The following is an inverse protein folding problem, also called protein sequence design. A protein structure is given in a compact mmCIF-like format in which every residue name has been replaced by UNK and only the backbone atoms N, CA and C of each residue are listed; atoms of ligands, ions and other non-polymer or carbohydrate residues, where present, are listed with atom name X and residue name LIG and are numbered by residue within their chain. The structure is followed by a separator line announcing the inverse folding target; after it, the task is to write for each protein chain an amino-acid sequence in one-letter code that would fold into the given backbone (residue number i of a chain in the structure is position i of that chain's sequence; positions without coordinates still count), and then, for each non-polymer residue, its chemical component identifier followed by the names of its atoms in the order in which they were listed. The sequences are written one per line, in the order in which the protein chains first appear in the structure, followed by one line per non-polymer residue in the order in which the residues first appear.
data_IF_195048753295
#
_entry.id   IF_195048753295
#
_cell.length_a   1.000
_cell.length_b   1.000
_cell.length_c   1.000
_cell.angle_alpha   90.00
_cell.angle_beta   90.00
_cell.angle_gamma   90.00
#
_symmetry.space_group_name_H-M   'P 1'
#
loop_
_entity.id
_entity.type
_entity.pdbx_description
1 polymer ?
#
# COMPACT_ATOMS: atom_id res chain seq x y z
N UNK A 1 1.82 -13.07 -22.17
CA UNK A 1 3.25 -13.66 -21.11
C UNK A 1 3.58 -12.45 -21.01
N UNK A 2 3.21 -11.60 -20.01
CA UNK A 2 4.14 -11.01 -19.18
C UNK A 2 5.22 -11.17 -18.89
N UNK A 3 6.56 -10.23 -19.42
CA UNK A 3 7.68 -10.90 -18.79
C UNK A 3 8.51 -11.06 -17.74
N UNK A 4 8.53 -11.99 -17.18
CA UNK A 4 9.24 -12.19 -16.09
C UNK A 4 10.72 -11.81 -16.42
N UNK A 5 11.29 -11.07 -15.96
CA UNK A 5 12.58 -10.62 -16.14
C UNK A 5 13.00 -9.18 -16.35
N UNK A 6 11.99 -8.48 -17.00
CA UNK A 6 12.08 -6.79 -17.43
C UNK A 6 12.69 -5.52 -15.93
N UNK A 7 13.45 -4.87 -16.02
CA UNK A 7 13.42 -4.39 -14.69
C UNK A 7 12.06 -3.29 -14.86
N UNK A 8 11.94 -3.13 -13.10
CA UNK A 8 10.84 -2.32 -12.67
C UNK A 8 11.17 -0.74 -13.51
N UNK A 9 10.09 0.07 -13.99
CA UNK A 9 10.52 1.50 -14.69
C UNK A 9 10.00 2.31 -13.46
N UNK A 10 10.56 3.43 -13.24
CA UNK A 10 11.02 3.89 -11.87
C UNK A 10 10.51 5.47 -12.55
N UNK A 11 9.82 6.27 -12.56
CA UNK A 11 9.46 7.43 -12.44
C UNK A 11 9.01 8.52 -11.38
N UNK A 12 10.08 9.66 -11.85
CA UNK A 12 10.18 11.00 -10.40
C UNK A 12 10.29 12.16 -11.07
N UNK A 13 9.03 12.64 -9.64
CA UNK A 13 9.16 14.39 -10.20
C UNK A 13 9.10 14.66 -8.70
N UNK A 14 10.30 16.18 -8.94
CA UNK A 14 10.47 17.28 -7.64
C UNK A 14 9.58 18.25 -7.78
N UNK A 15 8.82 18.26 -6.94
CA UNK A 15 8.53 19.90 -6.70
C UNK A 15 9.03 21.18 -6.09
N UNK A 16 9.96 20.43 -5.38
CA UNK A 16 10.70 21.56 -4.96
C UNK A 16 11.06 21.41 -3.26
N UNK A 17 8.95 21.34 -3.07
CA UNK A 17 8.55 20.70 -1.60
C UNK A 17 8.60 19.36 -1.74
N UNK A 18 8.49 18.47 -2.33
CA UNK A 18 8.22 16.52 -2.29
C UNK A 18 8.96 16.58 -3.62
N UNK A 19 9.92 15.42 -2.93
CA UNK A 19 10.18 14.36 -3.80
C UNK A 19 8.88 13.01 -4.21
N UNK A 20 8.87 12.86 -5.27
CA UNK A 20 7.79 11.67 -5.71
C UNK A 20 8.46 10.31 -6.73
N UNK A 21 8.04 9.65 -6.08
CA UNK A 21 8.52 8.37 -7.34
C UNK A 21 6.96 7.27 -7.18
N UNK A 22 6.91 6.69 -8.29
CA UNK A 22 6.42 5.64 -9.03
C UNK A 22 7.18 4.78 -9.29
N UNK A 23 6.48 3.17 -8.84
CA UNK A 23 7.72 2.23 -9.44
C UNK A 23 6.43 1.60 -10.33
N UNK A 24 6.48 1.20 -11.49
CA UNK A 24 5.43 -0.13 -12.40
C UNK A 24 6.85 -0.62 -13.01
N UNK A 25 5.39 -2.03 -13.41
CA UNK A 25 6.54 -2.70 -14.45
C UNK A 25 6.54 -2.09 -15.51
N UNK A 26 7.64 -2.68 -16.50
CA UNK A 26 7.65 -2.40 -17.74
C UNK A 26 6.29 -2.27 -18.74
N UNK A 27 5.42 -3.43 -18.45
CA UNK A 27 4.16 -3.13 -19.52
C UNK A 27 2.96 -1.87 -18.67
N UNK A 28 3.52 -1.17 -17.61
CA UNK A 28 2.82 -0.24 -17.36
C UNK A 28 1.30 -0.79 -16.76
N UNK A 29 0.98 -1.97 -16.47
CA UNK A 29 -0.30 -2.77 -15.91
C UNK A 29 -0.30 -2.75 -14.40
N UNK A 30 0.79 -2.62 -13.97
CA UNK A 30 1.24 -2.93 -12.10
C UNK A 30 2.11 -1.58 -11.63
N UNK A 31 1.66 -1.25 -10.71
CA UNK A 31 2.41 0.26 -9.23
C UNK A 31 2.68 -1.16 -8.64
N UNK A 32 4.05 -1.16 -8.44
CA UNK A 32 4.83 -1.81 -6.94
C UNK A 32 4.62 -0.44 -6.11
N UNK A 33 4.87 0.60 -6.34
CA UNK A 33 5.17 1.24 -4.66
C UNK A 33 4.65 2.92 -5.62
N UNK A 34 4.16 3.70 -4.70
CA UNK A 34 4.33 5.37 -4.73
C UNK A 34 4.78 5.40 -3.53
N UNK A 35 5.75 6.32 -4.07
CA UNK A 35 6.20 7.36 -3.18
C UNK A 35 6.16 8.70 -3.20
N UNK A 36 6.31 9.55 -1.53
CA UNK A 36 6.07 10.77 -1.38
C UNK A 36 7.22 10.96 -0.26
N UNK A 37 8.12 11.87 -0.52
CA UNK A 37 9.37 12.63 0.54
C UNK A 37 9.54 13.97 0.53
N UNK A 38 9.01 14.59 2.09
CA UNK A 38 9.02 15.94 1.97
C UNK A 38 10.34 16.51 3.22
N UNK A 39 10.61 15.48 4.10
CA UNK A 39 11.68 15.63 5.23
C UNK A 39 12.06 14.19 5.21
N UNK A 40 13.25 14.15 4.24
CA UNK A 40 14.36 12.65 4.51
C UNK A 40 14.56 12.35 5.68
N UNK A 41 14.76 13.53 7.07
CA UNK A 41 15.70 12.83 7.90
C UNK A 41 14.11 12.70 9.04
N UNK A 42 13.12 12.76 8.72
CA UNK A 42 12.07 12.72 9.56
C UNK A 42 11.15 10.95 9.31
N UNK A 43 10.49 10.82 10.17
CA UNK A 43 10.09 9.16 10.36
C UNK A 43 9.29 8.92 8.81
N UNK A 44 9.16 7.66 8.61
CA UNK A 44 7.96 7.44 7.04
C UNK A 44 7.30 6.58 7.30
N UNK A 45 6.06 6.64 7.12
CA UNK A 45 4.92 5.58 7.12
C UNK A 45 4.69 4.67 5.53
N UNK A 46 4.73 3.53 5.53
CA UNK A 46 3.46 2.54 4.98
C UNK A 46 2.70 2.85 4.59
N UNK A 47 1.44 2.79 3.94
CA UNK A 47 0.78 2.51 3.80
C UNK A 47 0.39 1.15 2.93
N UNK A 48 -0.14 -0.46 3.72
CA UNK A 48 -0.50 -1.10 2.86
C UNK A 48 -1.94 -1.41 2.40
N UNK A 49 -2.43 -1.71 0.98
CA UNK A 49 -3.71 -0.75 0.47
C UNK A 49 -4.48 -2.27 -0.95
N UNK A 50 -5.49 -2.14 -1.26
CA UNK A 50 -5.67 -3.17 -2.16
C UNK A 50 -5.04 -3.12 -2.99
N UNK A 51 -5.55 -2.13 -4.25
CA UNK A 51 -4.76 -2.20 -5.05
C UNK A 51 -4.81 -0.73 -5.69
N UNK A 52 -3.62 -0.53 -6.42
CA UNK A 52 -2.95 1.02 -7.73
C UNK A 52 -4.70 1.40 -8.41
N UNK A 53 -5.16 2.74 -8.19
CA UNK A 53 -5.72 3.23 -8.76
C UNK A 53 -5.33 4.33 -9.66
N UNK A 54 -5.52 5.56 -10.00
CA UNK A 54 -4.69 6.98 -10.84
C UNK A 54 -4.29 7.55 -10.49
N UNK A 55 -3.48 7.31 -8.64
CA UNK A 55 -2.57 8.57 -8.65
C UNK A 55 -1.07 7.44 -9.51
N UNK A 56 -0.33 8.72 -9.54
CA UNK A 56 1.08 8.76 -10.06
C UNK A 56 2.11 9.61 -9.46
N UNK A 57 3.41 9.18 -9.77
CA UNK A 57 4.32 10.37 -9.39
C UNK A 57 4.05 11.97 -9.55
N UNK A 58 2.92 12.16 -10.53
CA UNK A 58 3.17 13.95 -10.74
C UNK A 58 1.82 13.75 -9.86
N UNK A 59 0.61 13.10 -9.91
CA UNK A 59 -0.32 13.78 -8.55
C UNK A 59 -1.10 12.50 -7.93
N UNK A 60 -1.78 13.08 -7.09
CA UNK A 60 -2.39 11.72 -6.28
C UNK A 60 -4.01 11.71 -6.79
N UNK A 61 -4.73 10.71 -6.23
CA UNK A 61 -5.75 10.60 -6.57
C UNK A 61 -6.66 10.75 -4.81
N UNK A 62 -7.53 10.83 -4.68
CA UNK A 62 -8.60 11.13 -3.44
C UNK A 62 -7.48 10.67 -2.57
N UNK A 63 -7.42 8.68 -2.40
CA UNK A 63 -7.81 7.97 -1.64
C UNK A 63 -5.77 8.47 -0.99
N UNK A 64 -5.05 9.07 -2.47
CA UNK A 64 -3.51 8.99 -2.04
C UNK A 64 -3.32 10.01 -1.25
N UNK A 65 -4.46 11.31 -1.41
CA UNK A 65 -4.14 12.55 -0.61
C UNK A 65 -4.84 12.58 0.07
N UNK A 66 -5.58 11.65 0.73
CA UNK A 66 -6.15 11.22 2.03
C UNK A 66 -4.95 10.53 3.24
N UNK A 67 -3.77 9.76 2.63
CA UNK A 67 -2.53 9.68 3.06
C UNK A 67 -1.74 10.11 2.72
N UNK A 68 -1.62 11.46 1.96
CA UNK A 68 -0.46 12.15 2.71
C UNK A 68 -1.04 13.21 3.55
N UNK A 69 -2.24 13.54 3.47
CA UNK A 69 -2.67 14.86 4.77
C UNK A 69 -2.53 14.10 5.83
N UNK A 70 -2.79 12.65 6.11
CA UNK A 70 -2.75 12.22 7.74
C UNK A 70 -1.22 11.53 7.72
N UNK A 71 -0.03 11.01 7.46
CA UNK A 71 1.34 11.44 7.37
C UNK A 71 1.65 12.59 7.37
N UNK A 72 1.36 13.33 7.01
CA UNK A 72 1.75 15.33 7.14
C UNK A 72 1.09 15.44 8.94
N UNK A 73 -0.14 15.23 9.18
CA UNK A 73 -0.56 15.14 10.10
C UNK A 73 -0.03 14.60 11.51
N UNK A 74 0.20 13.24 11.35
CA UNK A 74 0.84 12.21 11.57
C UNK A 74 2.78 12.86 12.52
N UNK A 75 3.06 13.61 11.94
CA UNK A 75 4.39 14.20 12.14
C UNK A 75 5.76 13.30 11.25
N UNK A 76 4.77 12.54 10.04
CA UNK A 76 6.25 11.59 9.13
C UNK A 76 7.06 12.32 8.18
N UNK A 77 7.69 12.18 7.44
CA UNK A 77 8.98 13.18 6.24
C UNK A 77 8.40 12.63 5.29
N UNK A 78 7.73 11.44 4.73
CA UNK A 78 7.17 10.74 3.90
C UNK A 78 6.54 9.37 4.25
N UNK A 79 6.07 9.26 2.97
CA UNK A 79 4.98 7.56 3.06
C UNK A 79 5.57 6.86 1.72
N UNK A 80 4.89 5.97 1.94
CA UNK A 80 5.39 5.25 0.49
C UNK A 80 3.80 4.27 0.97
N UNK A 81 2.85 3.96 -0.72
CA UNK A 81 2.14 3.40 -1.25
C UNK A 81 2.39 1.63 -1.39
N UNK A 82 1.88 0.41 -0.95
CA UNK A 82 2.05 -0.71 -1.34
C UNK A 82 0.87 -1.31 -1.43
N UNK A 83 0.52 -2.32 -2.13
CA UNK A 83 -0.90 -2.90 -2.02
C UNK A 83 -0.64 -4.34 -2.31
N UNK A 84 -1.85 -4.77 -1.42
CA UNK A 84 -1.84 -6.38 -1.57
C UNK A 84 -1.82 -6.72 -3.95
N UNK A 85 -2.81 -6.25 -4.34
CA UNK A 85 -2.47 -6.60 -5.40
C UNK A 85 -1.38 -5.33 -6.20
N UNK A 86 -0.83 -5.53 -7.13
CA UNK A 86 -0.06 -4.38 -7.92
C UNK A 86 -0.73 -4.02 -8.86
N UNK A 87 -1.87 -4.91 -9.80
CA UNK A 87 -2.48 -4.36 -10.96
C UNK A 87 -3.65 -3.38 -10.79
N UNK A 88 -3.25 -2.22 -11.60
CA UNK A 88 -4.02 -0.97 -11.53
C UNK A 88 -5.20 -1.04 -11.99
N UNK A 89 -6.10 -0.66 -11.47
CA UNK A 89 -7.70 -0.75 -11.82
C UNK A 89 -8.16 0.56 -10.85
N UNK A 90 -9.32 0.75 -11.12
CA UNK A 90 -10.42 1.99 -10.40
C UNK A 90 -11.06 0.91 -9.90
N UNK A 91 -11.60 -0.12 -9.90
CA UNK A 91 -12.86 -0.99 -9.81
C UNK A 91 -12.26 -2.21 -9.23
N UNK A 92 -13.07 -2.47 -7.80
CA UNK A 92 -12.44 -3.47 -7.49
C UNK A 92 -12.87 -5.03 -8.77
N UNK A 93 -14.04 -5.11 -9.49
CA UNK A 93 -14.58 -6.24 -10.62
C UNK A 93 -13.49 -6.17 -11.61
N UNK A 94 -12.70 -4.79 -12.30
CA UNK A 94 -11.59 -4.82 -12.92
C UNK A 94 -10.43 -5.95 -12.61
N UNK A 95 -10.01 -5.72 -11.34
CA UNK A 95 -9.10 -6.24 -10.60
C UNK A 95 -9.05 -7.54 -10.64
N UNK A 96 -10.31 -8.01 -10.44
CA UNK A 96 -10.87 -9.80 -10.05
C UNK A 96 -10.41 -10.23 -11.74
N UNK A 97 -10.60 -9.57 -12.70
CA UNK A 97 -10.77 -9.89 -14.24
C UNK A 97 -9.17 -10.30 -14.75
N UNK A 98 -8.09 -9.71 -13.66
CA UNK A 98 -7.01 -9.82 -14.67
C UNK A 98 -6.56 -10.55 -14.12
N UNK A 99 -5.90 -11.40 -15.00
CA UNK A 99 -5.63 -12.44 -15.20
C UNK A 99 -4.18 -13.49 -14.02
N UNK A 100 -2.96 -12.30 -13.65
CA UNK A 100 -2.52 -11.97 -12.14
C UNK A 100 -2.78 -10.78 -11.77
N UNK A 101 -3.42 -10.35 -10.63
CA UNK A 101 -3.78 -9.06 -10.19
C UNK A 101 -2.65 -8.68 -9.19
N UNK A 102 -1.62 -9.90 -8.63
CA UNK A 102 -0.64 -9.55 -7.70
C UNK A 102 0.40 -9.01 -8.68
N UNK A 103 1.03 -9.08 -9.72
CA UNK A 103 1.94 -9.08 -10.52
C UNK A 103 3.35 -9.67 -10.10
N UNK A 104 4.04 -9.79 -10.91
CA UNK A 104 5.61 -10.51 -10.51
C UNK A 104 6.57 -10.07 -9.44
N UNK A 105 6.58 -8.76 -9.37
CA UNK A 105 7.43 -8.14 -8.58
C UNK A 105 6.77 -8.03 -7.07
N UNK A 106 5.74 -7.81 -6.86
CA UNK A 106 4.75 -7.36 -6.25
C UNK A 106 5.41 -7.48 -4.52
N UNK A 107 4.89 -8.50 -4.29
CA UNK A 107 5.75 -9.65 -3.14
C UNK A 107 7.55 -9.16 -2.51
N UNK A 108 8.51 -8.89 -3.59
CA UNK A 108 9.42 -7.86 -3.25
C UNK A 108 8.90 -6.71 -2.86
N UNK A 109 8.19 -5.55 -3.50
CA UNK A 109 8.25 -4.54 -3.50
C UNK A 109 7.72 -3.57 -2.12
N UNK A 110 6.53 -5.23 -1.69
CA UNK A 110 5.96 -5.04 -0.29
C UNK A 110 7.28 -4.85 0.67
N UNK A 111 7.76 -6.31 0.85
CA UNK A 111 9.32 -6.54 1.77
C UNK A 111 9.86 -5.28 1.60
N UNK A 112 10.27 -4.67 0.70
CA UNK A 112 11.33 -3.62 0.68
C UNK A 112 10.61 -1.94 0.94
N UNK A 113 9.78 -2.16 0.66
CA UNK A 113 8.72 -0.86 1.33
C UNK A 113 8.60 -1.36 2.79
N UNK A 114 8.48 -2.56 3.38
CA UNK A 114 8.55 -2.73 5.06
C UNK A 114 9.80 -2.50 5.72
N UNK A 115 11.01 -3.17 5.09
CA UNK A 115 12.04 -2.38 5.41
C UNK A 115 12.51 -0.81 5.89
N UNK A 116 11.85 -0.03 4.43
CA UNK A 116 11.93 1.31 4.53
C UNK A 116 11.22 2.19 5.37
N UNK A 117 10.18 1.49 6.06
CA UNK A 117 9.12 1.95 7.01
C UNK A 117 9.59 2.13 8.13
N UNK A 118 9.04 3.06 8.88
CA UNK A 118 8.97 3.34 10.80
C UNK A 118 8.03 3.04 11.16
N UNK A 119 7.19 2.75 10.52
CA UNK A 119 5.55 2.45 10.57
C UNK A 119 4.66 2.08 9.41
N UNK A 120 3.90 0.78 9.93
CA UNK A 120 3.38 0.14 9.00
C UNK A 120 2.35 0.56 9.25
N UNK A 121 1.25 0.75 7.95
CA UNK A 121 -0.01 0.92 8.26
C UNK A 121 -1.32 0.27 7.49
N UNK A 122 -1.54 -0.91 7.70
CA UNK A 122 -2.91 -1.69 6.68
C UNK A 122 -3.95 -0.71 6.56
N UNK A 123 -4.52 -0.90 5.40
CA UNK A 123 -5.69 -0.45 5.06
C UNK A 123 -6.73 -0.78 3.95
N UNK A 124 -6.80 -1.77 3.55
CA UNK A 124 -7.07 -2.58 2.18
C UNK A 124 -8.80 -2.50 2.03
N UNK A 125 -9.40 -2.42 3.32
CA UNK A 125 -10.72 -2.79 3.24
C UNK A 125 -11.25 -4.14 3.17
N UNK A 126 -12.46 -4.09 3.02
CA UNK A 126 -13.03 -5.36 2.94
C UNK A 126 -12.56 -6.56 1.87
N UNK A 127 -12.45 -5.88 0.69
CA UNK A 127 -11.83 -6.75 -0.85
C UNK A 127 -10.48 -7.68 -0.13
N UNK A 128 -9.79 -7.33 0.61
CA UNK A 128 -8.95 -8.00 0.63
C UNK A 128 -8.22 -8.81 1.21
N UNK A 129 -9.39 -9.68 1.86
CA UNK A 129 -9.74 -11.60 2.09
C UNK A 129 -9.66 -12.16 0.79
N UNK A 130 -9.99 -11.44 -0.28
CA UNK A 130 -9.86 -12.22 -1.83
C UNK A 130 -8.74 -12.69 -2.27
N UNK A 131 -8.91 -14.22 -2.23
CA UNK A 131 -7.53 -15.11 -2.22
C UNK A 131 -6.52 -15.50 -1.15
N UNK A 132 -7.37 -14.88 -0.25
CA UNK A 132 -6.59 -14.76 1.40
C UNK A 132 -5.14 -13.97 1.03
N UNK A 133 -5.13 -13.07 0.70
CA UNK A 133 -4.17 -12.26 -0.17
C UNK A 133 -3.64 -11.06 1.30
N UNK A 134 -4.61 -10.88 2.15
CA UNK A 134 -4.78 -9.58 3.09
C UNK A 134 -3.93 -10.61 4.25
N UNK A 135 -4.43 -11.73 4.33
CA UNK A 135 -3.81 -12.55 5.50
C UNK A 135 -2.32 -12.86 5.27
N UNK A 136 -2.02 -13.51 4.17
CA UNK A 136 -1.25 -13.40 3.46
C UNK A 136 0.11 -12.79 3.50
N UNK A 137 -0.33 -11.36 3.08
CA UNK A 137 0.60 -10.59 3.47
C UNK A 137 0.84 -10.09 5.11
N UNK A 138 0.12 -10.21 6.29
CA UNK A 138 0.42 -9.48 7.13
C UNK A 138 0.70 -10.37 7.86
N UNK A 139 0.78 -12.03 7.64
CA UNK A 139 1.28 -13.18 8.55
C UNK A 139 2.95 -12.79 7.47
N UNK A 140 3.13 -12.51 6.52
CA UNK A 140 4.52 -12.36 5.86
C UNK A 140 5.34 -10.96 6.69
N UNK A 141 4.26 -10.30 6.57
CA UNK A 141 5.19 -9.10 7.41
C UNK A 141 5.78 -9.06 8.59
N UNK A 142 4.44 -9.34 9.44
CA UNK A 142 4.75 -10.27 11.21
C UNK A 142 5.76 -11.29 10.95
N UNK A 143 6.06 -12.07 10.41
CA UNK A 143 7.24 -13.13 10.04
C UNK A 143 8.54 -12.10 9.92
N UNK A 144 8.68 -11.31 9.17
CA UNK A 144 9.67 -10.60 9.32
C UNK A 144 9.91 -9.45 10.01
N UNK A 145 9.28 -9.73 11.35
CA UNK A 145 9.40 -8.77 12.80
C UNK A 145 8.49 -7.24 12.72
N UNK A 146 7.97 -6.95 11.66
CA UNK A 146 7.27 -6.08 11.51
C UNK A 146 6.15 -6.03 12.51
N UNK A 147 5.90 -4.75 13.22
CA UNK A 147 4.47 -3.97 14.09
C UNK A 147 3.23 -3.48 12.77
N UNK A 148 2.38 -3.91 12.85
CA UNK A 148 1.15 -3.48 11.84
C UNK A 148 0.19 -2.77 12.93
N UNK A 149 -0.14 -1.74 12.08
CA UNK A 149 -1.04 -0.81 12.42
C UNK A 149 -2.50 -0.59 11.63
N UNK A 150 -3.83 -0.43 12.31
CA UNK A 150 -4.84 -0.23 11.23
C UNK A 150 -5.54 1.22 12.16
N UNK A 151 -6.48 1.66 10.89
CA UNK A 151 -7.29 3.06 11.56
C UNK A 151 -8.86 2.79 12.32
N UNK A 152 -8.70 1.47 12.09
CA UNK A 152 -9.79 0.51 12.21
C UNK A 152 -10.21 -0.92 11.63
N UNK A 153 -10.87 -2.09 12.39
CA UNK A 153 -10.94 -2.74 11.83
C UNK A 153 -12.92 -3.28 11.19
N UNK A 154 -13.06 -3.60 10.49
CA UNK A 154 -14.28 -4.02 9.98
C UNK A 154 -15.06 -5.29 10.85
N UNK A 155 -16.50 -5.55 10.90
CA UNK A 155 -16.57 -6.99 11.23
C UNK A 155 -16.28 -8.18 11.18
N UNK A 156 -15.65 -8.10 9.66
CA UNK A 156 -14.29 -9.27 9.17
C UNK A 156 -13.08 -8.90 10.37
N UNK A 157 -12.76 -8.27 10.55
CA UNK A 157 -11.32 -8.23 11.14
C UNK A 157 -10.16 -7.50 10.11
N UNK A 158 -10.91 -7.42 8.88
CA UNK A 158 -10.13 -6.02 7.74
C UNK A 158 -9.84 -4.93 8.17
N UNK A 159 -8.58 -4.45 7.99
CA UNK A 159 -8.74 -2.90 8.09
C UNK A 159 -9.17 -2.10 7.60
N UNK A 160 -10.25 -1.03 7.65
CA UNK A 160 -10.51 -0.15 7.30
C UNK A 160 -9.97 0.69 5.80
N UNK A 161 -10.42 0.86 4.89
CA UNK A 161 -10.15 2.08 3.87
C UNK A 161 -10.02 3.49 4.86
N UNK A 162 -9.15 4.19 4.21
CA UNK A 162 -8.62 5.25 4.55
C UNK A 162 -10.02 6.78 4.18
N UNK A 163 -10.04 6.48 3.32
CA UNK A 163 -10.72 7.32 2.44
C UNK A 163 -12.57 8.00 3.05
N UNK A 164 -13.29 7.30 3.80
CA UNK A 164 -14.48 7.04 4.53
C UNK A 164 -13.97 7.39 6.26
N UNK A 165 -12.80 7.38 6.56
CA UNK A 165 -12.17 7.18 8.00
C UNK A 165 -12.40 8.71 8.69
N UNK A 166 -13.17 9.37 9.91
CA UNK A 166 -12.23 10.54 10.10
C UNK A 166 -10.91 11.44 10.24
N UNK A 167 -10.64 12.57 9.92
CA UNK A 167 -9.31 12.99 9.79
C UNK A 167 -8.47 12.64 11.35
N UNK A 168 -9.09 12.46 12.13
CA UNK A 168 -8.06 12.50 13.37
C UNK A 168 -8.49 11.10 14.24
N UNK A 169 -9.04 10.06 13.45
CA UNK A 169 -9.01 8.67 13.68
C UNK A 169 -7.52 8.25 14.44
N UNK A 170 -7.40 7.39 15.39
CA UNK A 170 -5.94 7.12 15.69
C UNK A 170 -5.44 6.06 14.84
N UNK A 171 -4.52 5.90 14.86
CA UNK A 171 -3.66 4.92 15.09
C UNK A 171 -3.43 3.61 15.58
N UNK A 172 -3.61 2.60 15.06
CA UNK A 172 -4.09 1.79 16.57
C UNK A 172 -2.87 0.42 16.66
N UNK A 173 -2.30 -0.23 17.11
CA UNK A 173 -1.65 -1.36 16.91
C UNK A 173 -2.48 -2.83 16.68
N UNK A 174 -2.14 -3.13 15.65
CA UNK A 174 -2.68 -4.49 14.99
C UNK A 174 -2.69 -6.05 15.99
N UNK A 175 -2.98 -6.23 16.71
CA UNK A 175 -2.29 -7.28 17.79
C UNK A 175 -3.56 -8.33 18.05
N UNK A 176 -4.15 -8.69 16.68
CA UNK A 176 -4.80 -10.11 16.38
C UNK A 176 -3.95 -11.00 15.68
N UNK A 177 -4.40 -12.41 16.44
CA UNK A 177 -4.16 -13.29 15.11
C UNK A 177 -4.76 -12.74 13.62
N UNK A 178 -3.65 -13.59 12.75
CA UNK A 178 -3.98 -13.82 11.30
C UNK A 178 -5.20 -14.43 11.40
N UNK A 179 -6.43 -13.35 10.16
CA UNK A 179 -7.79 -13.99 10.31
C UNK A 179 -7.52 -15.87 9.89
N UNK A 180 -7.98 -16.79 10.52
CA UNK A 180 -7.67 -18.36 10.56
C UNK A 180 -7.60 -18.14 8.90
N UNK A 181 -7.28 -19.00 8.29
CA UNK A 181 -6.92 -19.68 6.93
C UNK A 181 -8.24 -20.54 7.57
N UNK A 182 -9.59 -20.30 7.13
CA UNK A 182 -10.27 -21.65 6.63
C UNK A 182 -10.11 -22.77 6.05
N UNK A 183 -9.40 -23.65 6.32
CA UNK A 183 -9.18 -24.78 5.65
C UNK A 183 -10.46 -25.51 4.55
#
# INVERSE_FOLDING_TARGET
MIGRGDPPVIRRHDSGDTVSEAQYSACGQYRYALTRIWQPDAPRLLWVMLNPSTASELRNDPTVARCENRARAGGFGGFRVVNLFAFRATAPADLRRAADPTGPDNDAAIATAATWAYVILCAWGMHGDWQGRGAAVAARLRRAGHALHHLGLTQAGAPRHPLYLPRATPMQPWTGADPATQG
#
